data_IF_009731048935
#
_entry.id   IF_009731048935
#
_cell.length_a   1.000
_cell.length_b   1.000
_cell.length_c   1.000
_cell.angle_alpha   90.00
_cell.angle_beta   90.00
_cell.angle_gamma   90.00
#
_symmetry.space_group_name_H-M   'P 1'
#
loop_
_entity.id
_entity.type
_entity.pdbx_description
1 polymer ?
#
# COMPACT_ATOMS: atom_id res chain seq x y z
N UNK A 1 -19.37 0.16 -16.27
CA UNK A 1 -20.27 -0.86 -15.43
C UNK A 1 -19.63 -2.20 -15.44
N UNK A 2 -18.65 -2.92 -16.63
CA UNK A 2 -18.09 -3.77 -16.63
C UNK A 2 -16.41 -3.37 -15.57
N UNK A 3 -15.82 -2.38 -15.58
CA UNK A 3 -14.86 -1.93 -15.17
C UNK A 3 -15.03 -1.83 -13.76
N UNK A 4 -16.32 -0.85 -13.38
CA UNK A 4 -16.13 -0.76 -11.75
C UNK A 4 -16.83 -2.06 -10.97
N UNK A 5 -17.50 -3.26 -11.61
CA UNK A 5 -17.58 -4.45 -11.12
C UNK A 5 -16.47 -4.93 -10.88
N UNK A 6 -15.51 -5.14 -11.83
CA UNK A 6 -14.05 -5.79 -11.22
C UNK A 6 -13.16 -4.75 -10.02
N UNK A 7 -13.30 -3.28 -10.03
CA UNK A 7 -13.08 -2.82 -9.08
C UNK A 7 -13.50 -3.16 -7.68
N UNK A 8 -14.62 -3.24 -7.72
CA UNK A 8 -15.53 -3.68 -6.75
C UNK A 8 -15.19 -5.24 -6.24
N UNK A 9 -15.06 -5.82 -6.72
CA UNK A 9 -14.71 -7.28 -6.27
C UNK A 9 -13.12 -7.52 -5.98
N UNK A 10 -12.54 -6.50 -6.85
CA UNK A 10 -11.24 -6.34 -6.03
C UNK A 10 -10.71 -5.56 -4.63
N UNK A 11 -11.91 -4.75 -4.62
CA UNK A 11 -11.99 -3.85 -3.27
C UNK A 11 -12.54 -5.62 -2.24
N UNK A 12 -13.18 -6.08 -2.62
CA UNK A 12 -14.03 -7.00 -1.27
C UNK A 12 -12.49 -8.05 -1.78
N UNK A 13 -11.87 -8.00 -2.74
CA UNK A 13 -10.80 -9.24 -2.30
C UNK A 13 -9.77 -8.95 -1.76
N UNK A 14 -9.72 -7.47 -1.63
CA UNK A 14 -8.64 -6.52 -0.55
C UNK A 14 -9.16 -7.11 0.64
N UNK A 15 -10.20 -6.77 1.23
CA UNK A 15 -11.34 -6.65 2.20
C UNK A 15 -11.01 -8.72 3.14
N UNK A 16 -11.36 -9.75 2.18
CA UNK A 16 -10.59 -11.04 2.26
C UNK A 16 -9.83 -11.43 2.88
N UNK A 17 -8.43 -10.40 2.10
CA UNK A 17 -7.18 -11.01 1.82
C UNK A 17 -6.96 -10.59 3.50
N UNK A 18 -7.14 -9.56 3.61
CA UNK A 18 -7.03 -8.59 5.05
C UNK A 18 -7.42 -9.32 6.31
N UNK A 19 -8.43 -10.35 6.14
CA UNK A 19 -9.59 -10.70 7.07
C UNK A 19 -9.20 -11.86 7.46
N UNK A 20 -8.86 -12.97 6.33
CA UNK A 20 -8.68 -14.57 6.46
C UNK A 20 -7.10 -14.58 5.70
N UNK A 21 -6.44 -13.70 5.04
CA UNK A 21 -4.96 -14.17 4.29
C UNK A 21 -5.14 -14.66 3.00
N UNK A 22 -4.25 -14.99 2.32
CA UNK A 22 -3.63 -15.65 1.01
C UNK A 22 -4.55 -16.76 0.77
N UNK A 23 -5.07 -17.16 1.88
CA UNK A 23 -5.86 -19.22 2.04
C UNK A 23 -7.54 -18.72 1.88
N UNK A 24 -7.61 -17.50 2.24
CA UNK A 24 -8.76 -17.11 2.79
C UNK A 24 -9.52 -16.49 1.04
N UNK A 25 -8.88 -15.99 0.29
CA UNK A 25 -9.22 -15.17 -0.72
C UNK A 25 -9.93 -16.65 -1.80
N UNK A 26 -11.04 -16.61 -1.83
CA UNK A 26 -11.78 -17.56 -3.09
C UNK A 26 -12.62 -16.62 -3.32
N UNK A 27 -13.27 -17.13 -4.44
CA UNK A 27 -14.27 -16.50 -5.29
C UNK A 27 -15.93 -16.21 -4.93
N UNK A 28 -16.15 -17.51 -3.75
CA UNK A 28 -16.98 -17.41 -2.75
C UNK A 28 -16.78 -16.38 -1.61
N UNK A 29 -15.75 -16.40 -1.39
CA UNK A 29 -15.71 -15.43 -0.03
C UNK A 29 -16.15 -14.42 -0.60
N UNK A 30 -15.15 -13.96 -1.92
CA UNK A 30 -15.15 -12.56 -2.48
C UNK A 30 -16.68 -12.05 -2.56
N UNK A 31 -17.43 -12.78 -3.14
CA UNK A 31 -18.72 -12.44 -3.66
C UNK A 31 -19.50 -12.16 -2.68
N UNK A 32 -19.58 -13.20 -1.72
CA UNK A 32 -19.94 -12.78 -0.26
C UNK A 32 -19.52 -11.00 0.88
N UNK A 33 -18.01 -11.07 0.60
CA UNK A 33 -17.88 -9.81 1.00
C UNK A 33 -18.02 -8.55 -0.12
N UNK A 34 -18.27 -8.99 -1.00
CA UNK A 34 -18.98 -7.83 -2.17
C UNK A 34 -20.95 -7.56 -2.06
N UNK A 35 -21.58 -8.74 -1.39
CA UNK A 35 -22.36 -8.73 -1.14
C UNK A 35 -23.61 -8.93 -3.01
N UNK A 36 -22.64 -10.04 -3.65
CA UNK A 36 -22.77 -10.42 -4.69
C UNK A 36 -23.36 -11.68 -5.11
N UNK A 37 -23.86 -12.13 -6.07
CA UNK A 37 -24.90 -13.55 -6.48
C UNK A 37 -23.37 -14.48 -6.63
N UNK A 38 -23.48 -15.78 -5.80
CA UNK A 38 -22.05 -16.66 -6.02
C UNK A 38 -22.13 -16.97 -7.39
N UNK A 39 -20.94 -16.91 -7.81
CA UNK A 39 -20.63 -17.25 -9.27
C UNK A 39 -20.05 -15.57 -9.91
N UNK A 40 -20.51 -14.39 -9.57
CA UNK A 40 -20.09 -13.03 -9.91
C UNK A 40 -18.61 -12.82 -9.95
N UNK A 41 -17.83 -13.32 -8.91
CA UNK A 41 -16.43 -13.61 -9.43
C UNK A 41 -15.41 -14.17 -9.74
N UNK A 42 -16.46 -15.32 -10.32
CA UNK A 42 -15.54 -16.21 -11.44
C UNK A 42 -16.33 -16.35 -12.73
N UNK A 43 -17.38 -14.84 -12.75
CA UNK A 43 -17.43 -14.42 -14.32
C UNK A 43 -16.11 -13.60 -14.61
N UNK A 44 -15.64 -12.61 -13.49
CA UNK A 44 -15.06 -11.78 -14.00
C UNK A 44 -13.72 -11.90 -14.02
N UNK A 45 -13.19 -13.00 -12.56
CA UNK A 45 -12.02 -13.26 -12.37
C UNK A 45 -11.87 -14.44 -12.22
N UNK A 46 -11.91 -15.28 -13.40
CA UNK A 46 -12.11 -16.64 -13.70
C UNK A 46 -11.04 -17.41 -12.99
N UNK A 47 -9.94 -17.06 -12.69
CA UNK A 47 -8.90 -17.80 -12.03
C UNK A 47 -8.54 -17.46 -10.56
N UNK A 48 -7.49 -18.02 -9.79
CA UNK A 48 -7.11 -17.38 -8.18
C UNK A 48 -5.86 -16.34 -8.99
N UNK A 49 -5.31 -16.52 -9.90
CA UNK A 49 -4.31 -15.67 -10.44
C UNK A 49 -5.04 -14.37 -10.67
N UNK A 50 -6.06 -14.57 -11.47
CA UNK A 50 -6.53 -13.51 -12.46
C UNK A 50 -7.21 -12.73 -10.93
N UNK A 51 -7.78 -12.61 -10.07
CA UNK A 51 -8.22 -12.63 -8.89
C UNK A 51 -7.08 -12.07 -7.84
N UNK A 52 -5.88 -12.44 -7.80
CA UNK A 52 -4.92 -11.82 -6.99
C UNK A 52 -4.19 -10.93 -7.96
N UNK A 53 -4.44 -10.66 -9.12
CA UNK A 53 -3.82 -9.75 -10.20
C UNK A 53 -4.70 -8.33 -9.65
N UNK A 54 -6.04 -8.76 -10.04
CA UNK A 54 -7.05 -7.85 -9.64
C UNK A 54 -6.47 -7.41 -8.28
N UNK A 55 -6.31 -7.71 -7.27
CA UNK A 55 -6.37 -7.04 -5.58
C UNK A 55 -4.79 -6.85 -5.88
N UNK A 56 -3.78 -7.35 -6.52
CA UNK A 56 -2.33 -6.28 -6.63
C UNK A 56 -2.95 -4.84 -7.50
N UNK A 57 -3.38 -5.20 -8.27
CA UNK A 57 -3.75 -3.93 -9.26
C UNK A 57 -4.21 -2.94 -8.43
N UNK A 58 -5.62 -3.10 -7.72
CA UNK A 58 -6.09 -2.53 -6.98
C UNK A 58 -5.62 -1.93 -5.82
N UNK A 59 -4.89 -2.30 -5.03
CA UNK A 59 -3.95 -2.23 -4.16
C UNK A 59 -2.88 -1.08 -4.22
N UNK A 60 -2.33 -1.77 -5.79
CA UNK A 60 -1.25 -0.32 -6.58
C UNK A 60 -2.28 0.94 -6.94
N UNK A 61 -3.12 1.21 -7.40
CA UNK A 61 -4.30 2.31 -7.29
C UNK A 61 -4.46 2.73 -5.84
N UNK A 62 -4.75 1.88 -4.68
CA UNK A 62 -5.65 2.89 -3.43
C UNK A 62 -4.09 3.62 -2.76
N UNK A 63 -2.92 2.42 -3.02
CA UNK A 63 -1.56 2.93 -2.37
C UNK A 63 -1.32 4.16 -3.30
N UNK A 64 -1.63 4.46 -4.25
CA UNK A 64 -0.91 5.70 -5.11
C UNK A 64 -1.72 6.87 -4.86
N UNK A 65 -3.17 6.96 -4.84
CA UNK A 65 -3.64 7.64 -4.14
C UNK A 65 -3.55 8.31 -2.88
N UNK A 66 -2.80 7.59 -2.07
CA UNK A 66 -2.27 8.35 -0.56
C UNK A 66 -0.84 9.15 -0.90
N UNK A 67 -0.81 9.17 -2.03
CA UNK A 67 1.06 9.40 -2.02
C UNK A 67 0.86 10.41 -3.22
N UNK A 68 -0.38 10.55 -3.86
CA UNK A 68 -0.52 11.99 -5.11
C UNK A 68 0.10 12.95 -4.85
N UNK A 69 0.34 13.08 -3.55
CA UNK A 69 0.37 14.57 -3.31
C UNK A 69 2.31 14.77 -4.04
N UNK A 70 3.15 13.55 -3.79
CA UNK A 70 4.61 13.23 -4.41
C UNK A 70 4.51 13.91 -5.74
N UNK A 71 3.72 13.70 -6.44
CA UNK A 71 3.55 13.87 -8.10
C UNK A 71 3.28 15.31 -8.36
N UNK A 72 2.36 16.11 -7.62
CA UNK A 72 2.06 17.51 -7.53
C UNK A 72 3.51 18.36 -8.05
N UNK A 73 3.37 19.56 -8.83
CA UNK A 73 4.66 20.67 -9.27
C UNK A 73 4.61 21.51 -8.19
N UNK A 74 4.76 20.88 -6.49
CA UNK A 74 4.60 21.64 -5.39
C UNK A 74 6.59 21.56 -5.02
N UNK A 75 6.78 22.73 -4.79
CA UNK A 75 8.25 22.48 -3.70
C UNK A 75 7.59 22.14 -2.50
N UNK A 76 8.38 20.68 -2.43
CA UNK A 76 7.90 20.05 -0.59
C UNK A 76 9.24 20.17 -0.05
N UNK A 77 9.18 21.23 1.27
CA UNK A 77 10.55 20.81 2.51
C UNK A 77 9.96 19.28 2.86
N UNK A 78 11.26 19.17 4.02
CA UNK A 78 11.30 18.27 5.03
C UNK A 78 10.03 18.04 5.71
N UNK A 79 9.32 19.35 6.18
CA UNK A 79 8.36 19.33 6.93
C UNK A 79 7.30 19.16 6.29
N UNK A 80 6.88 19.20 4.98
CA UNK A 80 5.82 18.76 4.20
C UNK A 80 5.85 17.02 3.54
N UNK A 81 6.81 16.76 3.46
CA UNK A 81 6.86 15.83 3.53
C UNK A 81 6.93 14.74 4.27
N UNK A 82 7.27 14.95 5.75
CA UNK A 82 6.85 14.62 6.85
C UNK A 82 5.44 14.05 7.27
N UNK A 83 4.73 15.67 6.99
CA UNK A 83 3.32 15.32 7.28
C UNK A 83 2.32 14.39 5.98
N UNK A 84 3.23 14.42 4.89
CA UNK A 84 2.52 13.43 3.97
C UNK A 84 2.84 12.03 4.31
N UNK A 85 4.03 11.91 4.57
CA UNK A 85 4.35 10.68 4.94
C UNK A 85 3.33 10.09 6.68
N UNK A 86 2.95 11.20 7.45
CA UNK A 86 2.07 10.68 8.83
C UNK A 86 0.65 10.73 7.56
N UNK A 87 -0.27 11.42 6.43
CA UNK A 87 -1.10 11.28 6.10
C UNK A 87 -0.94 9.95 4.87
N UNK A 88 -0.11 9.22 4.81
CA UNK A 88 0.03 8.22 3.96
C UNK A 88 -0.13 6.93 4.86
N UNK A 89 0.33 6.70 5.90
CA UNK A 89 0.58 6.06 6.80
C UNK A 89 -0.87 5.56 7.49
N UNK A 90 -1.44 6.38 7.58
CA UNK A 90 -2.98 6.55 8.48
C UNK A 90 -3.75 6.24 7.05
N UNK A 91 -3.80 6.92 5.99
CA UNK A 91 -4.35 5.89 4.58
C UNK A 91 -4.34 4.84 4.60
N UNK A 92 -2.67 3.93 5.03
CA UNK A 92 -2.96 2.89 4.60
C UNK A 92 -3.41 1.79 6.06
N UNK A 93 -3.39 2.06 7.45
CA UNK A 93 -4.00 1.66 8.56
C UNK A 93 -5.38 1.93 8.75
N UNK A 94 -6.07 2.55 7.66
CA UNK A 94 -7.73 3.29 7.95
C UNK A 94 -8.22 1.78 7.36
N UNK A 95 -9.77 2.01 7.90
CA UNK A 95 -10.36 0.67 7.85
C UNK A 95 -9.83 -0.65 8.58
N UNK A 96 -9.32 -0.82 9.90
CA UNK A 96 -8.65 -1.68 10.46
C UNK A 96 -7.37 -2.10 9.60
N UNK A 97 -7.06 -1.19 8.62
CA UNK A 97 -5.79 -1.51 8.84
C UNK A 97 -5.53 -2.49 7.12
N UNK A 98 -6.95 -2.68 6.31
CA UNK A 98 -7.21 -3.73 5.37
C UNK A 98 -6.09 -3.67 4.47
N UNK A 99 -5.79 -2.36 3.79
CA UNK A 99 -4.48 -1.95 2.59
C UNK A 99 -3.07 -2.72 3.14
N UNK A 100 -2.79 -2.41 4.27
CA UNK A 100 -1.65 -2.83 4.63
C UNK A 100 -1.47 -4.18 4.75
N UNK A 101 -2.78 -4.90 5.51
CA UNK A 101 -2.73 -6.23 6.02
C UNK A 101 -2.92 -7.13 4.69
N UNK A 102 -3.48 -6.79 3.68
CA UNK A 102 -3.61 -7.27 2.27
C UNK A 102 -2.30 -7.05 1.32
N UNK A 103 -1.50 -6.02 1.59
CA UNK A 103 -0.23 -5.98 0.45
C UNK A 103 1.03 -6.92 1.27
N UNK A 104 0.68 -7.02 2.59
CA UNK A 104 1.92 -8.29 3.22
C UNK A 104 1.42 -9.17 2.90
N UNK A 105 -0.21 -10.04 2.98
CA UNK A 105 -0.22 -11.05 2.20
C UNK A 105 -0.50 -11.47 0.73
N UNK A 106 -0.29 -10.24 -0.17
CA UNK A 106 -0.17 -10.34 -1.54
C UNK A 106 1.38 -11.08 -1.49
N UNK A 107 2.47 -10.07 -0.90
CA UNK A 107 3.84 -10.01 -0.63
C UNK A 107 4.24 -11.74 -0.76
N UNK A 108 3.82 -12.13 0.63
CA UNK A 108 4.11 -13.57 0.68
C UNK A 108 3.60 -14.49 -0.12
N UNK A 109 2.24 -14.35 -0.55
CA UNK A 109 1.98 -15.01 -1.79
C UNK A 109 2.91 -14.74 -3.43
N UNK A 110 3.41 -13.41 -3.70
CA UNK A 110 4.27 -13.35 -4.53
C UNK A 110 5.79 -13.88 -4.79
N UNK A 111 6.08 -14.59 -3.56
CA UNK A 111 7.65 -15.52 -3.10
C UNK A 111 7.30 -16.36 -3.86
N UNK A 112 5.85 -17.13 -4.15
CA UNK A 112 5.84 -18.07 -4.87
C UNK A 112 5.50 -17.83 -6.14
N UNK A 113 5.03 -16.92 -6.69
CA UNK A 113 4.44 -16.24 -8.16
C UNK A 113 4.90 -15.56 -8.79
N UNK A 114 6.20 -15.12 -9.36
CA UNK A 114 7.07 -14.13 -10.12
C UNK A 114 6.28 -13.45 -10.84
N UNK A 115 4.82 -13.78 -11.31
CA UNK A 115 4.41 -13.15 -12.44
C UNK A 115 2.99 -12.03 -11.55
N UNK A 116 2.92 -12.31 -10.21
CA UNK A 116 2.46 -11.26 -9.56
C UNK A 116 3.27 -9.97 -8.62
N UNK A 117 4.66 -10.89 -8.34
CA UNK A 117 5.58 -9.93 -7.78
C UNK A 117 5.72 -8.58 -8.62
N UNK A 118 5.92 -8.93 -10.07
CA UNK A 118 6.22 -7.71 -10.90
C UNK A 118 4.70 -6.68 -10.92
N UNK A 119 3.47 -6.82 -10.80
CA UNK A 119 2.52 -5.50 -10.59
C UNK A 119 2.52 -5.37 -9.16
N UNK A 120 2.88 -5.92 -8.38
CA UNK A 120 3.07 -5.24 -7.04
C UNK A 120 4.91 -4.47 -7.26
N UNK A 121 5.80 -4.39 -7.80
CA UNK A 121 7.01 -4.01 -7.75
C UNK A 121 6.37 -2.94 -8.72
N UNK A 122 5.72 -2.88 -9.66
CA UNK A 122 5.33 -1.78 -10.61
C UNK A 122 4.88 -0.53 -9.73
N UNK A 123 3.83 -0.69 -9.02
CA UNK A 123 3.59 0.00 -8.18
C UNK A 123 4.40 0.79 -7.10
N UNK A 124 5.34 -0.08 -6.62
CA UNK A 124 6.10 0.41 -5.35
C UNK A 124 7.00 1.69 -6.27
N UNK A 125 7.81 0.88 -7.20
CA UNK A 125 8.49 1.62 -8.30
C UNK A 125 8.46 2.66 -8.51
N UNK A 126 6.89 3.28 -9.02
CA UNK A 126 6.50 4.57 -9.17
C UNK A 126 6.24 5.18 -7.77
N UNK A 127 6.42 5.26 -6.72
CA UNK A 127 6.68 5.30 -5.46
C UNK A 127 8.01 6.07 -5.13
N UNK A 128 8.93 5.28 -5.61
CA UNK A 128 10.17 4.90 -5.71
C UNK A 128 10.41 5.78 -6.16
N UNK A 129 10.20 6.02 -7.11
CA UNK A 129 10.89 7.34 -7.94
C UNK A 129 10.31 8.48 -8.10
N UNK A 130 9.26 8.54 -7.63
CA UNK A 130 9.05 9.94 -7.02
C UNK A 130 9.82 10.11 -6.11
N UNK A 131 9.19 9.89 -4.84
CA UNK A 131 9.49 10.30 -3.70
C UNK A 131 11.23 10.49 -3.81
N UNK A 132 12.33 9.39 -4.55
CA UNK A 132 13.91 9.55 -4.68
C UNK A 132 13.81 11.08 -5.49
N UNK A 133 12.83 11.62 -6.21
CA UNK A 133 13.06 13.21 -7.14
C UNK A 133 12.88 13.92 -6.19
N UNK A 134 12.12 13.65 -4.58
CA UNK A 134 11.99 14.73 -3.57
C UNK A 134 13.22 14.85 -3.17
N UNK A 135 13.85 13.76 -3.04
CA UNK A 135 14.88 13.77 -2.06
C UNK A 135 16.22 14.48 -2.72
N UNK A 136 16.26 14.62 -3.85
CA UNK A 136 17.07 14.92 -5.18
C UNK A 136 17.06 16.59 -4.87
N UNK A 137 15.75 16.79 -5.15
CA UNK A 137 15.37 18.53 -5.28
C UNK A 137 16.01 18.75 -3.90
N UNK A 138 15.87 17.86 -2.83
CA UNK A 138 15.88 18.57 -1.23
C UNK A 138 17.66 18.58 -1.26
N UNK A 139 18.70 18.14 -1.84
CA UNK A 139 19.71 17.86 -1.78
C UNK A 139 20.26 16.81 -0.85
N UNK A 140 19.49 15.76 -0.65
CA UNK A 140 19.77 15.07 0.33
C UNK A 140 20.52 13.83 -0.84
N UNK A 141 21.64 13.26 0.32
CA UNK A 141 22.82 12.29 -0.23
C UNK A 141 22.00 10.72 0.19
N UNK A 142 22.60 9.63 -1.21
CA UNK A 142 22.26 8.56 -1.35
C UNK A 142 20.19 8.62 -1.39
N UNK A 143 20.10 9.44 -2.11
CA UNK A 143 18.46 9.48 -2.56
C UNK A 143 17.89 8.08 -2.19
N UNK A 144 18.34 7.42 -3.58
CA UNK A 144 18.11 6.19 -3.81
C UNK A 144 17.91 5.42 -2.68
N UNK A 145 18.98 5.08 -1.92
CA UNK A 145 18.89 4.40 -0.45
C UNK A 145 17.94 4.48 0.67
N UNK A 146 18.03 6.01 0.86
CA UNK A 146 16.92 6.45 1.83
C UNK A 146 15.96 6.43 1.44
N UNK A 147 15.31 7.29 -0.13
CA UNK A 147 14.25 6.36 -0.06
C UNK A 147 12.94 4.74 0.12
N UNK A 148 14.52 3.89 -0.38
CA UNK A 148 14.37 2.62 0.35
C UNK A 148 14.12 2.12 1.83
N UNK A 149 14.86 2.82 2.26
CA UNK A 149 14.73 2.37 3.82
C UNK A 149 13.72 3.78 4.41
N UNK A 150 13.48 4.26 3.71
CA UNK A 150 12.04 5.18 4.08
C UNK A 150 10.90 4.34 3.71
N UNK A 151 10.56 4.01 3.03
CA UNK A 151 9.64 3.21 2.01
C UNK A 151 9.29 1.74 3.25
N UNK A 152 10.33 1.02 3.21
CA UNK A 152 10.35 0.32 4.33
C UNK A 152 10.10 0.51 5.76
N UNK A 153 10.59 1.60 6.70
CA UNK A 153 10.67 1.82 7.66
C UNK A 153 8.71 1.77 8.10
N UNK A 154 8.24 2.91 6.92
CA UNK A 154 7.08 3.57 6.52
C UNK A 154 6.17 1.87 6.58
N UNK A 155 6.43 1.56 5.88
CA UNK A 155 5.45 0.13 5.90
C UNK A 155 5.42 -1.06 7.07
N UNK A 156 6.72 -0.74 7.59
CA UNK A 156 6.68 -1.50 9.10
C UNK A 156 5.98 -0.89 9.97
N UNK A 157 6.34 0.56 10.18
CA UNK A 157 5.21 1.39 11.26
C UNK A 157 3.66 0.87 11.09
N UNK A 158 3.12 1.30 9.26
CA UNK A 158 1.54 0.86 9.08
C UNK A 158 1.42 -0.72 9.70
N UNK A 159 2.26 -1.55 9.46
CA UNK A 159 1.93 -3.11 9.48
C UNK A 159 1.88 -2.92 10.98
N UNK A 160 2.60 -2.61 12.03
CA UNK A 160 2.77 -3.09 13.60
C UNK A 160 1.39 -2.41 14.12
N UNK A 161 0.86 -0.57 13.57
CA UNK A 161 0.06 -0.66 13.56
C UNK A 161 -1.73 -1.38 13.50
N UNK A 162 -1.92 -1.65 12.01
CA UNK A 162 -2.39 -2.59 11.87
C UNK A 162 -2.90 -3.84 12.83
N UNK A 163 -1.71 -4.24 12.50
CA UNK A 163 -1.95 -5.57 13.85
C UNK A 163 -2.33 -5.31 15.13
N UNK A 164 -2.10 -4.07 15.61
CA UNK A 164 -2.36 -3.88 17.37
C UNK A 164 -3.80 -3.63 17.63
N UNK A 165 -4.35 -2.85 15.91
CA UNK A 165 -5.54 -2.65 16.37
C UNK A 165 -5.27 -1.20 17.11
N UNK A 166 -3.68 -0.40 17.27
CA UNK A 166 -3.93 1.07 18.46
C UNK A 166 -4.25 1.72 17.33
N UNK A 167 -4.95 2.79 17.42
CA UNK A 167 -5.11 4.01 16.57
C UNK A 167 -4.65 5.73 17.24
N UNK A 168 -3.88 5.23 18.41
CA UNK A 168 -3.31 6.32 19.26
C UNK A 168 -2.84 7.10 18.12
N UNK A 169 -3.21 8.19 17.94
CA UNK A 169 -3.04 9.13 16.77
C UNK A 169 -1.63 9.80 17.01
N UNK A 170 -1.17 10.48 18.08
CA UNK A 170 -0.28 10.91 18.68
C UNK A 170 0.73 10.30 18.28
N UNK A 171 0.82 8.88 19.09
CA UNK A 171 2.05 7.77 18.83
C UNK A 171 2.29 7.67 17.35
N UNK A 172 1.70 7.85 16.81
CA UNK A 172 1.48 7.25 14.86
C UNK A 172 2.53 8.56 14.29
N UNK A 173 1.78 9.29 14.45
CA UNK A 173 2.43 11.12 14.34
C UNK A 173 4.00 11.23 14.75
N UNK A 174 4.70 10.81 15.81
CA UNK A 174 5.30 10.34 16.60
C UNK A 174 6.36 9.64 15.98
N UNK A 175 5.56 8.72 15.79
CA UNK A 175 6.91 7.49 14.70
C UNK A 175 7.52 7.79 13.47
N UNK A 176 6.42 8.15 12.51
CA UNK A 176 6.52 8.67 11.80
C UNK A 176 7.50 10.01 11.25
N UNK A 177 7.38 10.90 12.17
CA UNK A 177 8.33 12.12 12.62
C UNK A 177 9.55 11.61 12.66
N UNK A 178 9.88 10.84 13.28
CA UNK A 178 11.32 10.37 14.21
C UNK A 178 11.87 9.36 12.87
N UNK A 179 11.13 8.42 12.24
CA UNK A 179 11.57 7.73 11.17
C UNK A 179 12.39 8.95 9.91
N UNK A 180 11.35 9.95 9.59
CA UNK A 180 11.53 10.66 8.42
C UNK A 180 12.77 11.65 8.89
N UNK A 181 12.61 12.27 9.97
CA UNK A 181 13.95 12.91 10.71
C UNK A 181 15.22 12.40 11.01
N UNK A 182 15.49 11.41 10.96
CA UNK A 182 16.38 10.44 11.06
C UNK A 182 16.45 10.28 9.69
N UNK A 183 15.95 9.78 9.13
CA UNK A 183 16.73 9.15 7.59
C UNK A 183 17.14 9.75 6.63
N UNK A 184 16.21 11.34 6.98
CA UNK A 184 16.34 12.92 5.98
C UNK A 184 17.36 13.72 6.95
N UNK A 185 17.67 13.66 8.37
CA UNK A 185 18.85 14.32 8.48
C UNK A 185 20.38 14.40 7.63
N UNK A 186 20.72 15.55 7.12
CA UNK A 186 21.75 15.84 6.48
C UNK A 186 23.00 15.00 7.38
N UNK A 187 23.71 14.03 7.57
CA UNK A 187 24.83 13.84 7.61
C UNK A 187 25.78 14.65 7.00
N UNK A 188 27.02 15.12 7.97
CA UNK A 188 28.00 16.01 7.08
C UNK A 188 28.90 14.91 7.56
#
# INVERSE_FOLDING_TARGET
>A
MADDRRTQLADAGLAVLAAGGARGLTHRAVDRSAELPEGSTSYYLRTRVALLQACATRLGERTMTAVAPLAEPVHLDISALTQLAVRAVRAWIADGGVLVLARHELLLESAQHPQMRSVLDAATDHIRGLLERRLIALGISDAAERTGDLIACLDGIALAYAVRGVTAEDALRRSVTRVVSGLLAVRD
#
